data_IF_967779970240
#
_entry.id   IF_967779970240
#
_cell.length_a   1.000
_cell.length_b   1.000
_cell.length_c   1.000
_cell.angle_alpha   90.00
_cell.angle_beta   90.00
_cell.angle_gamma   90.00
#
_symmetry.space_group_name_H-M   'P 1'
#
loop_
_entity.id
_entity.type
_entity.pdbx_description
1 polymer ?
#
# COMPACT_ATOMS: atom_id res chain seq x y z
N UNK A 1 -22.43 3.90 20.92
CA UNK A 1 -21.72 2.97 22.00
C UNK A 1 -21.11 1.39 20.66
N UNK A 2 -22.59 1.82 19.44
CA UNK A 2 -22.65 1.16 18.47
C UNK A 2 -20.99 1.24 17.83
N UNK A 3 -20.21 2.74 17.61
CA UNK A 3 -19.19 2.63 16.91
C UNK A 3 -17.71 2.00 17.74
N UNK A 4 -17.69 2.08 19.11
CA UNK A 4 -16.66 1.57 19.96
C UNK A 4 -16.56 0.23 19.72
N UNK A 5 -17.25 -0.66 19.37
CA UNK A 5 -17.50 -1.72 19.16
C UNK A 5 -16.78 -2.37 17.61
N UNK A 6 -17.07 -1.84 16.81
CA UNK A 6 -17.02 -2.46 15.79
C UNK A 6 -15.20 -2.07 15.38
N UNK A 7 -14.88 -0.69 16.05
CA UNK A 7 -13.56 -0.14 15.90
C UNK A 7 -12.66 -1.48 16.96
N UNK A 8 -12.98 -1.69 17.83
CA UNK A 8 -12.78 -2.73 18.41
C UNK A 8 -11.93 -4.22 18.13
N UNK A 9 -13.21 -4.83 17.45
CA UNK A 9 -13.06 -6.26 16.61
C UNK A 9 -12.24 -6.18 15.39
N UNK A 10 -12.62 -4.75 14.72
CA UNK A 10 -11.79 -4.46 13.39
C UNK A 10 -9.81 -4.27 13.92
N UNK A 11 -9.90 -4.15 14.92
CA UNK A 11 -8.48 -3.43 15.78
C UNK A 11 -7.85 -5.02 16.01
N UNK A 12 -8.50 -6.10 16.87
CA UNK A 12 -8.19 -7.20 17.13
C UNK A 12 -7.66 -8.22 15.46
N UNK A 13 -8.49 -8.17 14.55
CA UNK A 13 -8.62 -8.49 13.18
C UNK A 13 -7.34 -8.08 12.56
N UNK A 14 -7.37 -6.54 12.74
CA UNK A 14 -5.85 -5.73 12.16
C UNK A 14 -4.93 -6.30 12.66
N UNK A 15 -4.69 -6.76 14.49
CA UNK A 15 -3.42 -6.77 15.17
C UNK A 15 -3.16 -8.23 14.90
N UNK A 16 -3.84 -9.68 14.53
CA UNK A 16 -3.88 -10.77 14.39
C UNK A 16 -3.33 -10.91 12.49
N UNK A 17 -3.29 -9.97 11.95
CA UNK A 17 -3.55 -9.86 10.45
C UNK A 17 -2.00 -9.67 10.15
N UNK A 18 -1.78 -8.50 10.81
CA UNK A 18 -0.51 -7.38 11.04
C UNK A 18 0.75 -8.82 11.51
N UNK A 19 0.76 -9.48 12.89
CA UNK A 19 1.46 -10.05 13.17
C UNK A 19 1.54 -11.76 12.16
N UNK A 20 0.93 -12.09 11.64
CA UNK A 20 1.09 -13.31 10.66
C UNK A 20 1.72 -12.78 9.04
N UNK A 21 1.33 -11.23 8.99
CA UNK A 21 1.81 -11.12 7.85
C UNK A 21 3.30 -10.21 8.23
N UNK A 22 3.87 -10.02 9.06
CA UNK A 22 5.35 -9.73 9.82
C UNK A 22 6.04 -10.98 9.69
N UNK A 23 5.66 -12.03 10.55
CA UNK A 23 5.88 -13.03 11.23
C UNK A 23 6.17 -13.86 9.46
N UNK A 24 5.55 -13.72 8.55
CA UNK A 24 5.94 -14.44 7.19
C UNK A 24 6.62 -13.71 6.41
N UNK A 25 6.82 -12.05 6.51
CA UNK A 25 8.00 -11.40 6.43
C UNK A 25 9.45 -11.89 6.93
N UNK A 26 9.28 -11.99 8.02
CA UNK A 26 10.76 -12.51 8.88
C UNK A 26 11.10 -13.71 8.66
N UNK A 27 10.19 -14.74 8.49
CA UNK A 27 10.31 -15.83 7.62
C UNK A 27 11.12 -15.82 6.51
N UNK A 28 10.87 -15.24 5.81
CA UNK A 28 10.89 -15.11 4.32
C UNK A 28 12.87 -14.65 4.23
N UNK A 29 12.71 -13.32 5.03
CA UNK A 29 13.88 -12.04 5.25
C UNK A 29 14.86 -13.49 5.85
N UNK A 30 14.73 -14.72 6.90
CA UNK A 30 15.45 -15.45 7.11
C UNK A 30 15.82 -16.28 6.40
N UNK A 31 14.78 -16.89 5.51
CA UNK A 31 15.34 -17.42 4.61
C UNK A 31 16.15 -17.13 3.77
N UNK A 32 15.87 -15.86 2.89
CA UNK A 32 17.00 -15.51 2.15
C UNK A 32 18.30 -14.81 2.65
N UNK A 33 18.56 -14.58 3.90
CA UNK A 33 20.04 -14.27 4.21
C UNK A 33 20.55 -15.52 4.69
N UNK A 34 19.91 -16.48 4.97
CA UNK A 34 20.26 -17.91 4.93
C UNK A 34 20.96 -18.67 4.10
N UNK A 35 20.27 -18.34 2.75
CA UNK A 35 20.47 -18.29 1.31
C UNK A 35 21.63 -17.75 0.29
N UNK A 36 21.87 -16.73 1.31
CA UNK A 36 22.97 -15.84 -0.42
C UNK A 36 23.43 -14.79 0.32
N UNK A 37 24.96 -15.01 -0.15
CA UNK A 37 26.46 -13.88 0.60
C UNK A 37 25.56 -12.41 0.51
N UNK A 38 26.12 -11.94 1.36
CA UNK A 38 25.70 -10.47 1.89
C UNK A 38 26.15 -9.42 0.80
N UNK A 39 25.10 -9.01 0.14
CA UNK A 39 25.02 -8.04 -1.01
C UNK A 39 23.93 -7.07 -1.15
N UNK A 40 23.65 -5.95 -2.12
CA UNK A 40 23.54 -4.83 -2.51
C UNK A 40 21.36 -5.16 -2.16
N UNK A 41 21.36 -6.68 -2.74
CA UNK A 41 20.10 -7.20 -2.20
C UNK A 41 19.51 -6.94 -0.62
N UNK A 42 20.39 -6.95 -0.21
CA UNK A 42 19.84 -7.04 1.15
C UNK A 42 19.76 -5.54 2.13
N UNK A 43 19.91 -4.56 1.42
CA UNK A 43 19.63 -3.04 1.43
C UNK A 43 18.21 -3.14 1.30
N UNK A 44 17.30 -3.58 0.19
CA UNK A 44 16.24 -3.41 -0.27
C UNK A 44 15.45 -4.43 0.72
N UNK A 45 16.04 -5.37 1.29
CA UNK A 45 14.91 -6.47 2.38
C UNK A 45 14.88 -6.08 3.17
N UNK A 46 15.91 -5.30 4.04
CA UNK A 46 16.07 -4.24 5.56
C UNK A 46 15.28 -3.22 5.53
N UNK A 47 15.35 -2.25 4.17
CA UNK A 47 14.28 -1.48 4.64
C UNK A 47 12.64 -1.90 4.13
N UNK A 48 12.58 -3.07 3.43
CA UNK A 48 10.87 -3.39 3.11
C UNK A 48 10.53 -4.09 5.04
N UNK A 49 11.67 -4.98 5.79
CA UNK A 49 11.53 -4.86 7.36
C UNK A 49 11.30 -4.20 8.05
N UNK A 50 11.80 -2.23 8.25
CA UNK A 50 11.93 -1.30 8.89
C UNK A 50 10.67 -0.42 8.10
N UNK A 51 10.29 -0.62 7.07
CA UNK A 51 8.80 -0.45 6.52
C UNK A 51 8.01 -1.11 7.12
N UNK A 52 8.00 -2.27 6.97
CA UNK A 52 6.98 -3.22 8.01
C UNK A 52 6.74 -2.91 9.22
N UNK A 53 8.00 -2.82 10.25
CA UNK A 53 7.92 -2.31 11.64
C UNK A 53 7.01 -0.93 11.30
N UNK A 54 7.65 0.18 11.34
CA UNK A 54 6.96 1.48 11.09
C UNK A 54 5.63 1.42 9.96
N UNK A 55 4.62 0.42 9.49
CA UNK A 55 3.84 0.09 9.56
C UNK A 55 2.28 -0.34 10.42
N UNK A 56 3.10 -1.38 11.50
CA UNK A 56 2.53 -1.81 12.49
C UNK A 56 2.54 -0.87 13.86
N UNK A 57 3.65 -0.24 13.91
CA UNK A 57 3.57 0.76 14.65
C UNK A 57 2.61 1.98 14.81
N UNK A 58 2.11 2.34 13.16
CA UNK A 58 1.96 3.31 13.34
C UNK A 58 0.16 3.21 12.78
N UNK A 59 -0.05 1.77 12.17
CA UNK A 59 -1.44 1.12 12.72
C UNK A 59 -1.99 1.00 13.98
N UNK A 60 -1.40 0.80 15.04
CA UNK A 60 -1.96 0.34 16.27
C UNK A 60 -1.89 1.61 16.81
N UNK A 61 -0.87 2.63 16.56
CA UNK A 61 -0.70 4.50 17.03
C UNK A 61 -2.04 4.74 16.35
N UNK A 62 -2.59 5.03 15.15
CA UNK A 62 -3.64 5.63 14.62
C UNK A 62 -5.17 5.17 15.16
N UNK A 63 -5.03 3.93 15.31
CA UNK A 63 -6.15 3.38 15.80
C UNK A 63 -6.41 3.19 17.43
N UNK A 64 -5.46 3.34 18.05
CA UNK A 64 -5.60 3.62 19.65
C UNK A 64 -5.85 5.19 19.67
N UNK A 65 -5.24 6.20 19.04
CA UNK A 65 -5.49 7.79 19.19
C UNK A 65 -6.90 7.78 19.14
N UNK A 66 -8.13 6.82 17.32
CA UNK A 66 -9.12 6.96 17.01
C UNK A 66 -9.85 6.67 17.77
N UNK A 67 -9.90 5.73 18.82
CA UNK A 67 -10.72 5.08 20.25
C UNK A 67 -11.13 6.84 21.27
N UNK A 68 -9.59 7.44 21.85
CA UNK A 68 -9.57 8.85 22.03
C UNK A 68 -10.51 10.08 21.60
N UNK A 69 -11.35 9.98 20.00
CA UNK A 69 -11.31 10.69 19.27
C UNK A 69 -10.27 11.88 18.99
N UNK A 70 -8.87 11.39 18.84
CA UNK A 70 -7.57 11.93 18.37
C UNK A 70 -7.36 11.60 17.30
N UNK A 71 -7.11 12.54 15.59
CA UNK A 71 -6.23 11.56 14.60
C UNK A 71 -4.80 11.86 14.83
N UNK A 72 -4.25 11.50 14.92
CA UNK A 72 -2.85 11.48 14.83
C UNK A 72 -2.28 12.08 13.04
N UNK A 73 -2.28 12.95 12.39
CA UNK A 73 -2.08 13.47 11.64
C UNK A 73 -0.47 12.69 10.85
N UNK A 74 0.48 13.16 11.95
CA UNK A 74 1.86 12.17 11.51
C UNK A 74 2.06 10.43 11.43
N UNK A 75 0.70 9.74 12.25
CA UNK A 75 0.23 8.77 12.20
C UNK A 75 -0.30 7.99 11.22
N UNK A 76 -0.84 8.77 10.40
CA UNK A 76 -1.68 8.36 9.25
C UNK A 76 -0.42 8.78 8.31
N UNK A 77 0.10 9.59 7.89
CA UNK A 77 1.14 10.02 6.85
C UNK A 77 2.45 9.03 7.37
N UNK A 78 2.92 8.29 8.03
CA UNK A 78 3.66 7.51 8.41
C UNK A 78 3.35 6.20 7.96
N UNK A 79 1.74 5.55 8.12
CA UNK A 79 1.43 4.40 7.80
C UNK A 79 1.19 4.25 6.23
N UNK A 80 0.62 5.82 5.39
CA UNK A 80 0.29 6.01 4.34
C UNK A 80 1.89 5.40 3.42
N UNK A 81 2.94 6.11 3.82
CA UNK A 81 3.90 5.69 3.70
C UNK A 81 5.12 5.03 3.10
N UNK A 82 4.53 3.99 4.80
CA UNK A 82 5.74 3.18 5.42
C UNK A 82 4.77 1.68 4.56
N UNK A 83 3.63 1.81 4.44
CA UNK A 83 2.92 0.95 3.40
C UNK A 83 3.31 0.38 1.79
N UNK A 84 3.38 1.82 1.50
CA UNK A 84 3.57 1.94 -0.24
C UNK A 84 4.93 1.33 -0.39
N UNK A 85 5.81 2.20 0.22
CA UNK A 85 7.76 1.79 0.32
C UNK A 85 7.67 0.31 0.40
N UNK A 86 7.31 0.18 1.70
CA UNK A 86 6.88 -1.79 2.20
C UNK A 86 6.76 -2.73 0.59
N UNK A 87 5.23 -2.51 -0.12
CA UNK A 87 5.34 -3.17 -1.02
C UNK A 87 6.18 -3.35 -1.84
N UNK A 88 6.50 -2.05 -2.71
CA UNK A 88 7.49 -1.61 -3.51
C UNK A 88 8.45 -2.11 -3.56
N UNK A 89 9.43 -1.83 -2.50
CA UNK A 89 10.63 -2.34 -1.98
C UNK A 89 10.40 -4.11 -1.73
N UNK A 90 9.48 -4.51 -1.60
CA UNK A 90 9.32 -5.93 -1.63
C UNK A 90 9.26 -6.70 -3.13
N UNK A 91 8.79 -5.81 -4.20
CA UNK A 91 8.98 -6.04 -5.30
C UNK A 91 10.12 -6.00 -5.89
N UNK A 92 10.95 -5.00 -5.84
CA UNK A 92 12.47 -4.85 -5.84
C UNK A 92 12.91 -5.74 -5.78
N UNK A 93 13.38 -6.02 -4.29
CA UNK A 93 13.98 -7.12 -3.94
C UNK A 93 13.77 -8.38 -4.44
N UNK A 94 12.49 -8.74 -4.82
CA UNK A 94 12.39 -10.31 -5.68
C UNK A 94 12.54 -9.81 -7.31
N UNK A 95 12.80 -9.10 -7.48
CA UNK A 95 13.06 -8.78 -8.79
C UNK A 95 15.11 -8.67 -9.05
N UNK A 96 15.63 -7.85 -8.52
CA UNK A 96 16.86 -8.44 -7.93
C UNK A 96 17.46 -9.99 -7.77
N UNK A 97 16.56 -10.28 -6.75
CA UNK A 97 17.16 -11.83 -6.74
C UNK A 97 17.24 -12.54 -7.59
N UNK A 98 16.42 -12.40 -8.72
CA UNK A 98 16.51 -12.93 -10.35
C UNK A 98 17.13 -12.86 -11.01
N UNK A 99 17.65 -11.01 -11.16
CA UNK A 99 18.68 -10.32 -11.92
C UNK A 99 20.00 -10.89 -11.30
N UNK A 100 20.28 -11.31 -10.57
CA UNK A 100 21.43 -11.95 -9.95
C UNK A 100 21.78 -13.42 -10.16
N UNK A 101 20.98 -14.07 -10.59
CA UNK A 101 20.59 -15.57 -10.71
C UNK A 101 21.12 -15.25 -12.42
N UNK A 102 20.91 -14.33 -13.45
CA UNK A 102 20.97 -14.22 -14.70
C UNK A 102 22.62 -14.00 -14.81
N UNK A 103 22.94 -14.30 -15.93
CA UNK A 103 24.16 -13.42 -16.23
C UNK A 103 24.26 -12.23 -17.09
N UNK A 104 25.46 -11.32 -16.14
CA UNK A 104 24.94 -9.97 -16.86
C UNK A 104 25.19 -9.85 -18.27
N UNK A 105 25.87 -10.77 -19.41
CA UNK A 105 25.76 -10.65 -20.52
C UNK A 105 24.37 -11.20 -21.34
N UNK A 106 23.49 -11.40 -20.37
CA UNK A 106 21.78 -11.80 -21.57
C UNK A 106 21.57 -10.25 -21.42
N UNK A 107 20.65 -10.36 -21.93
CA UNK A 107 19.50 -9.12 -22.59
C UNK A 107 18.67 -9.03 -21.64
N UNK A 108 18.07 -10.29 -20.82
CA UNK A 108 17.38 -10.16 -20.34
C UNK A 108 17.93 -9.66 -18.89
N UNK A 109 19.43 -9.60 -18.36
CA UNK A 109 19.98 -8.31 -17.16
C UNK A 109 19.19 -7.10 -17.49
N UNK A 110 19.55 -6.67 -18.36
CA UNK A 110 19.12 -5.30 -18.92
C UNK A 110 17.95 -4.81 -18.64
N UNK A 111 16.74 -5.71 -18.92
CA UNK A 111 15.20 -6.08 -19.54
C UNK A 111 14.66 -5.90 -17.49
N UNK A 112 15.59 -6.77 -16.95
CA UNK A 112 15.20 -6.71 -15.11
C UNK A 112 15.61 -5.19 -14.38
N UNK A 113 16.57 -4.94 -15.07
CA UNK A 113 17.25 -3.30 -14.30
C UNK A 113 16.11 -2.41 -15.18
N UNK A 114 15.64 -2.25 -16.32
CA UNK A 114 14.57 -1.60 -16.60
C UNK A 114 13.01 -1.51 -15.86
N UNK A 115 12.58 -2.67 -15.38
CA UNK A 115 11.67 -3.09 -14.60
C UNK A 115 12.29 -2.46 -12.98
N UNK A 116 12.53 -2.83 -12.72
CA UNK A 116 13.42 -2.30 -11.16
C UNK A 116 13.43 -0.96 -11.20
N UNK A 117 14.09 0.39 -12.21
CA UNK A 117 13.83 1.50 -11.63
C UNK A 117 12.80 1.74 -12.34
N UNK A 118 11.64 0.93 -13.09
CA UNK A 118 10.01 1.39 -13.63
C UNK A 118 9.38 1.51 -11.95
N UNK A 119 10.19 0.74 -11.40
CA UNK A 119 8.98 -0.10 -10.15
C UNK A 119 9.66 1.35 -9.07
N UNK A 120 10.70 1.39 -8.84
CA UNK A 120 11.22 2.85 -7.98
C UNK A 120 10.60 3.97 -8.36
N UNK A 121 10.84 4.36 -9.66
CA UNK A 121 9.70 5.56 -10.42
C UNK A 121 8.68 6.00 -9.95
N UNK A 122 7.89 4.35 -10.00
CA UNK A 122 6.39 4.17 -9.52
C UNK A 122 6.14 4.38 -8.50
N UNK A 123 6.89 3.99 -7.55
CA UNK A 123 7.00 4.22 -6.14
C UNK A 123 6.98 5.57 -5.47
N UNK A 124 7.80 6.00 -5.88
CA UNK A 124 8.11 7.59 -5.79
C UNK A 124 6.91 8.18 -6.29
N UNK A 125 6.25 8.40 -7.35
CA UNK A 125 5.39 9.12 -7.89
C UNK A 125 4.52 8.83 -7.45
N UNK A 126 3.48 7.81 -6.67
CA UNK A 126 2.66 7.33 -5.90
C UNK A 126 2.83 8.14 -4.66
N UNK A 127 3.56 7.95 -4.00
CA UNK A 127 4.30 8.83 -2.75
C UNK A 127 4.15 10.19 -2.86
N UNK A 128 4.81 10.96 -4.07
CA UNK A 128 4.65 12.08 -4.17
C UNK A 128 3.23 12.84 -4.64
N UNK A 129 2.35 11.80 -5.43
CA UNK A 129 0.69 11.72 -5.89
C UNK A 129 -0.24 11.84 -4.24
N UNK A 130 0.31 11.36 -3.48
CA UNK A 130 -0.40 11.19 -2.18
C UNK A 130 0.05 12.42 -1.47
N UNK A 131 1.11 12.81 -1.46
CA UNK A 131 1.75 13.89 -0.26
C UNK A 131 0.70 15.08 -0.89
N UNK A 132 0.77 15.45 -2.01
CA UNK A 132 0.32 16.49 -2.76
C UNK A 132 -1.34 16.71 -2.68
N UNK A 133 -1.79 15.75 -3.02
CA UNK A 133 -3.59 14.97 -2.46
C UNK A 133 -3.55 15.79 -1.22
N UNK A 134 -3.02 14.94 -0.01
CA UNK A 134 -3.27 15.37 1.18
C UNK A 134 -2.82 16.28 1.93
N UNK A 135 -1.52 17.32 1.15
CA UNK A 135 -1.20 18.42 1.53
C UNK A 135 -1.94 19.35 1.24
N UNK A 136 -2.42 19.51 -0.17
CA UNK A 136 -4.02 20.53 -0.37
C UNK A 136 -4.86 20.56 -0.05
N UNK A 137 -5.64 19.52 0.31
CA UNK A 137 -6.68 18.85 1.75
C UNK A 137 -6.59 19.28 2.61
N UNK A 138 -5.53 19.48 2.87
CA UNK A 138 -5.01 20.07 4.88
C UNK A 138 -4.69 21.01 4.51
N UNK A 139 -4.36 22.04 3.82
CA UNK A 139 -4.65 23.74 3.47
C UNK A 139 -5.98 24.40 3.26
N UNK A 140 -6.62 23.58 2.47
CA UNK A 140 -8.05 23.93 2.30
C UNK A 140 -9.07 23.47 3.85
N UNK A 141 -8.94 22.64 4.84
CA UNK A 141 -9.57 22.73 5.90
C UNK A 141 -8.65 23.42 6.76
N UNK A 142 -7.75 23.87 6.91
CA UNK A 142 -7.16 23.96 8.14
C UNK A 142 -7.53 25.49 7.84
N UNK A 143 -7.61 26.16 6.81
CA UNK A 143 -8.23 27.57 6.74
C UNK A 143 -9.68 27.88 6.81
N UNK A 144 -10.99 26.62 6.85
CA UNK A 144 -11.74 26.20 7.15
C UNK A 144 -12.77 25.98 8.26
N UNK A 145 -11.59 25.30 9.29
CA UNK A 145 -12.31 25.36 10.34
C UNK A 145 -11.40 24.48 11.44
N UNK A 146 -11.01 25.21 12.62
CA UNK A 146 -10.15 24.69 13.91
C UNK A 146 -9.93 23.40 13.90
N UNK A 147 -10.92 22.23 13.19
CA UNK A 147 -10.87 21.16 14.14
C UNK A 147 -10.18 20.13 14.02
N UNK A 148 -9.63 19.81 14.83
CA UNK A 148 -8.50 18.63 15.15
C UNK A 148 -8.66 17.09 14.43
N UNK A 149 -9.75 17.34 13.40
CA UNK A 149 -10.06 15.84 13.24
C UNK A 149 -10.11 16.24 11.64
N UNK A 150 -8.40 15.33 11.03
CA UNK A 150 -7.66 15.45 9.72
C UNK A 150 -8.07 14.06 9.47
N UNK A 151 -8.73 13.41 8.38
CA UNK A 151 -8.85 12.59 7.66
C UNK A 151 -8.45 12.95 6.06
N UNK A 152 -7.30 12.48 5.36
CA UNK A 152 -7.25 12.81 4.14
C UNK A 152 -7.81 11.79 3.52
N UNK A 153 -9.61 12.25 3.00
CA UNK A 153 -9.72 11.79 1.62
C UNK A 153 -9.32 11.90 0.22
N UNK A 154 -8.45 10.78 -0.09
CA UNK A 154 -8.03 10.38 -1.39
C UNK A 154 -9.36 10.62 -2.71
N UNK A 155 -9.10 11.32 -3.56
CA UNK A 155 -9.85 10.86 -4.57
C UNK A 155 -10.02 9.42 -5.04
N UNK A 156 -11.30 9.01 -5.37
CA UNK A 156 -11.84 8.11 -6.10
C UNK A 156 -10.73 7.73 -7.24
N UNK A 157 -10.52 8.37 -7.98
CA UNK A 157 -9.87 8.56 -8.91
C UNK A 157 -8.36 7.43 -8.82
N UNK A 158 -7.77 8.59 -7.98
CA UNK A 158 -6.25 8.02 -7.32
C UNK A 158 -6.16 6.49 -6.80
N UNK A 159 -7.37 6.29 -5.75
CA UNK A 159 -7.96 4.89 -5.31
C UNK A 159 -7.46 3.89 -6.19
N UNK A 160 -8.20 4.64 -7.51
CA UNK A 160 -8.57 2.68 -8.24
C UNK A 160 -7.67 3.07 -9.06
N UNK A 161 -6.50 4.35 -9.76
CA UNK A 161 -5.14 4.55 -10.06
C UNK A 161 -4.35 3.66 -9.53
N UNK A 162 -3.87 3.60 -8.23
CA UNK A 162 -3.09 3.04 -7.17
C UNK A 162 -3.64 1.62 -7.24
N UNK A 163 -4.94 0.79 -7.42
CA UNK A 163 -5.01 -0.18 -7.26
C UNK A 163 -5.06 -1.02 -8.53
N UNK A 164 -5.13 -0.03 -9.96
CA UNK A 164 -5.21 -0.58 -11.17
C UNK A 164 -2.91 -1.03 -11.41
N UNK A 165 -2.41 0.17 -11.02
CA UNK A 165 -0.79 -0.03 -11.26
C UNK A 165 -0.45 -1.12 -10.16
N UNK A 166 -0.95 -1.34 -8.96
CA UNK A 166 -0.89 -2.04 -8.09
C UNK A 166 -1.01 -3.77 -8.55
N UNK A 167 -2.04 -3.80 -9.58
CA UNK A 167 -2.26 -5.42 -10.39
C UNK A 167 -1.08 -5.61 -11.71
N UNK A 168 -0.77 -4.21 -12.03
CA UNK A 168 0.36 -4.37 -13.17
C UNK A 168 1.17 -4.72 -12.92
N UNK A 169 1.79 -4.35 -11.62
CA UNK A 169 2.84 -4.50 -11.32
C UNK A 169 3.34 -5.66 -10.59
N UNK A 170 2.18 -6.70 -9.61
CA UNK A 170 1.93 -7.86 -9.76
C UNK A 170 2.09 -9.04 -10.54
N UNK A 171 0.76 -8.52 -11.86
CA UNK A 171 1.07 -9.54 -13.23
C UNK A 171 3.15 -9.50 -13.48
N UNK A 172 3.36 -8.00 -13.97
CA UNK A 172 4.97 -7.96 -14.51
C UNK A 172 6.02 -9.02 -13.26
N UNK A 173 5.42 -8.72 -11.97
CA UNK A 173 6.47 -9.91 -10.72
C UNK A 173 5.84 -11.04 -11.14
N UNK A 174 4.69 -11.61 -11.84
CA UNK A 174 4.63 -12.54 -11.84
C UNK A 174 5.37 -13.50 -13.20
N UNK A 175 5.03 -12.97 -14.37
CA UNK A 175 5.41 -12.97 -15.62
C UNK A 175 6.88 -12.76 -16.00
N UNK A 176 7.39 -11.85 -15.17
CA UNK A 176 9.17 -11.85 -15.51
C UNK A 176 10.24 -13.43 -14.94
N UNK A 177 9.78 -13.83 -13.78
CA UNK A 177 10.49 -15.18 -13.36
C UNK A 177 9.89 -16.05 -14.58
N UNK A 178 8.46 -16.36 -14.34
CA UNK A 178 8.35 -17.23 -15.42
C UNK A 178 8.73 -17.30 -17.20
N UNK A 179 8.75 -16.16 -17.44
CA UNK A 179 9.82 -16.01 -18.80
C UNK A 179 11.34 -16.19 -18.70
N UNK A 180 11.63 -15.61 -17.61
CA UNK A 180 13.40 -16.16 -17.24
C UNK A 180 13.24 -17.38 -17.18
N UNK A 181 12.47 -18.14 -16.51
CA UNK A 181 12.44 -19.69 -16.24
C UNK A 181 12.31 -20.67 -17.71
N UNK A 182 11.52 -20.22 -18.75
CA UNK A 182 11.48 -20.57 -19.81
C UNK A 182 12.64 -20.63 -20.54
N UNK A 183 13.31 -19.43 -20.50
CA UNK A 183 14.66 -19.43 -20.81
C UNK A 183 15.93 -19.80 -20.96
N UNK A 184 15.83 -19.85 -19.44
CA UNK A 184 16.90 -20.95 -18.62
C UNK A 184 17.29 -22.08 -18.18
N UNK A 185 17.96 -22.63 -18.77
CA UNK A 185 17.84 -24.15 -18.13
C UNK A 185 18.91 -24.08 -16.68
N UNK A 186 18.29 -23.67 -15.41
CA UNK A 186 18.48 -23.40 -14.27
C UNK A 186 18.82 -24.87 -13.24
N UNK A 187 19.19 -25.35 -12.91
CA UNK A 187 19.23 -26.64 -11.87
C UNK A 187 17.87 -26.59 -10.83
N UNK A 188 17.23 -27.34 -11.01
CA UNK A 188 15.73 -27.38 -10.09
C UNK A 188 15.59 -27.14 -8.77
N UNK A 189 16.61 -26.81 -8.12
CA UNK A 189 16.67 -26.60 -6.44
C UNK A 189 16.25 -24.90 -6.02
N UNK A 190 17.18 -24.64 -7.40
CA UNK A 190 16.82 -22.85 -6.74
C UNK A 190 15.65 -22.25 -7.51
N UNK A 191 14.92 -23.35 -8.90
CA UNK A 191 13.73 -22.69 -9.20
C UNK A 191 12.92 -23.06 -8.16
N UNK A 192 12.62 -24.52 -7.21
CA UNK A 192 11.83 -24.64 -6.19
C UNK A 192 11.36 -23.33 -5.37
N UNK A 193 12.81 -22.76 -4.93
CA UNK A 193 12.93 -22.28 -3.64
C UNK A 193 12.71 -20.35 -4.27
N UNK A 194 12.24 -19.85 -5.87
CA UNK A 194 12.19 -18.69 -5.87
C UNK A 194 10.65 -19.02 -6.42
N UNK A 195 9.84 -20.24 -6.77
CA UNK A 195 8.47 -20.29 -6.74
C UNK A 195 7.66 -20.65 -5.39
N UNK A 196 8.39 -20.33 -4.10
CA UNK A 196 7.62 -20.80 -2.78
C UNK A 196 8.19 -19.22 -2.27
N UNK A 197 9.34 -18.88 -2.98
CA UNK A 197 9.25 -16.74 -2.64
C UNK A 197 7.81 -16.75 -3.06
N UNK A 198 7.86 -16.82 -4.23
CA UNK A 198 6.62 -15.92 -5.48
C UNK A 198 4.93 -16.39 -4.91
N UNK A 199 4.54 -17.78 -4.82
CA UNK A 199 3.68 -18.56 -3.81
C UNK A 199 3.08 -17.34 -2.62
N UNK A 200 4.50 -17.26 -2.05
CA UNK A 200 4.30 -16.23 -0.40
C UNK A 200 3.98 -14.93 -0.66
N UNK A 201 4.71 -14.09 -1.65
CA UNK A 201 4.41 -13.11 -2.15
C UNK A 201 3.13 -12.67 -2.25
N UNK A 202 2.58 -13.67 -3.46
CA UNK A 202 1.11 -13.54 -3.73
C UNK A 202 0.43 -13.54 -2.47
N UNK A 203 0.58 -14.47 -1.67
CA UNK A 203 -0.19 -14.75 -0.84
C UNK A 203 -0.15 -13.59 0.28
N UNK A 204 0.75 -12.62 0.87
CA UNK A 204 0.78 -11.64 1.16
C UNK A 204 0.16 -10.72 0.81
N UNK A 205 0.32 -10.39 -0.55
CA UNK A 205 -0.45 -9.34 -1.41
C UNK A 205 -2.02 -9.65 -1.23
N UNK A 206 -2.47 -10.80 -1.12
CA UNK A 206 -3.71 -11.23 -0.92
C UNK A 206 -4.37 -10.74 0.40
N UNK A 207 -3.05 -10.99 1.70
CA UNK A 207 -3.60 -11.03 2.67
C UNK A 207 -3.77 -8.80 3.21
N UNK A 208 -3.06 -8.68 2.33
CA UNK A 208 -2.89 -7.18 2.52
C UNK A 208 -4.49 -6.72 1.64
N UNK A 209 -4.37 -6.93 0.30
CA UNK A 209 -5.99 -6.88 -0.18
C UNK A 209 -7.10 -6.81 0.74
N UNK A 210 -7.27 -8.21 1.47
CA UNK A 210 -7.99 -8.57 2.21
C UNK A 210 -8.23 -7.42 3.44
N UNK A 211 -7.36 -7.15 3.94
CA UNK A 211 -6.80 -6.26 4.88
C UNK A 211 -7.42 -4.69 4.71
N UNK A 212 -7.24 -4.43 3.35
CA UNK A 212 -7.69 -3.23 3.00
C UNK A 212 -9.23 -3.18 3.01
N UNK A 213 -9.65 -4.80 1.97
CA UNK A 213 -10.66 -4.40 2.20
C UNK A 213 -11.75 -4.58 3.47
N UNK A 214 -11.13 -5.17 4.61
CA UNK A 214 -11.97 -5.11 6.20
C UNK A 214 -11.57 -4.06 6.62
N UNK A 215 -10.45 -3.50 6.54
CA UNK A 215 -10.56 -2.02 6.74
C UNK A 215 -11.21 -0.67 5.89
N UNK A 216 -11.54 -1.17 4.69
CA UNK A 216 -12.76 -0.39 3.50
C UNK A 216 -14.19 -0.69 3.91
N UNK A 217 -14.30 -1.74 4.14
CA UNK A 217 -15.67 -2.28 4.42
C UNK A 217 -16.11 -1.63 5.66
N UNK A 218 -16.09 -1.29 6.77
CA UNK A 218 -16.98 -0.41 7.94
C UNK A 218 -17.06 1.02 7.49
N UNK A 219 -15.61 1.13 6.26
CA UNK A 219 -15.34 2.89 6.19
C UNK A 219 -16.31 3.00 4.98
N UNK A 220 -16.59 2.44 4.23
CA UNK A 220 -17.75 2.14 3.06
C UNK A 220 -19.07 2.38 4.03
N UNK A 221 -19.51 1.36 4.30
CA UNK A 221 -20.89 1.89 5.04
C UNK A 221 -20.98 2.43 6.08
N UNK A 222 -20.05 3.09 6.83
CA UNK A 222 -19.75 4.94 7.09
C UNK A 222 -19.72 5.64 6.41
N UNK A 223 -19.08 5.75 5.32
CA UNK A 223 -19.01 6.56 4.16
C UNK A 223 -20.75 6.69 3.48
N UNK A 224 -21.11 6.07 3.03
CA UNK A 224 -22.56 5.40 2.81
C UNK A 224 -23.67 6.38 3.52
N UNK A 225 -23.14 6.17 4.66
CA UNK A 225 -24.32 6.78 5.76
C UNK A 225 -23.77 8.14 6.48
N UNK A 226 -22.43 8.86 6.25
CA UNK A 226 -21.93 10.18 5.62
C UNK A 226 -22.62 10.64 4.15
N UNK A 227 -22.39 9.66 3.60
CA UNK A 227 -23.22 10.54 2.21
C UNK A 227 -24.74 10.70 2.06
N UNK A 228 -25.25 9.65 2.91
CA UNK A 228 -26.86 10.07 2.96
C UNK A 228 -27.17 11.04 3.98
N UNK A 229 -26.62 11.26 5.29
CA UNK A 229 -26.15 11.84 5.91
C UNK A 229 -26.05 13.96 5.25
N UNK A 230 -25.17 13.69 4.33
CA UNK A 230 -24.96 15.03 3.39
C UNK A 230 -25.51 15.12 2.58
N UNK A 231 -26.74 13.96 1.67
CA UNK A 231 -27.84 14.14 0.83
C UNK A 231 -28.73 14.95 1.81
N UNK A 232 -28.84 14.56 3.00
CA UNK A 232 -29.92 14.80 3.60
C UNK A 232 -30.30 16.47 4.06
N UNK A 233 -29.18 16.96 4.70
CA UNK A 233 -28.72 18.16 4.92
C UNK A 233 -28.54 19.27 3.69
N UNK A 234 -28.22 19.04 2.76
CA UNK A 234 -28.58 19.53 0.94
C UNK A 234 -29.71 19.68 1.06
N UNK A 235 -30.91 20.74 1.30
CA UNK A 235 -32.31 20.96 0.47
C UNK A 235 -31.95 21.22 -1.33
N UNK A 236 -32.76 20.23 -1.42
CA UNK A 236 -32.54 20.78 -3.01
C UNK A 236 -33.04 22.04 -3.20
N UNK A 237 -32.01 23.15 -3.38
CA UNK A 237 -32.08 24.26 -4.16
C UNK A 237 -31.83 24.39 -5.67
N UNK A 238 -32.99 24.60 -5.85
CA UNK A 238 -33.31 24.18 -7.34
C UNK A 238 -32.84 25.56 -8.19
N UNK A 239 -32.89 25.73 -9.39
CA UNK A 239 -32.27 26.69 -10.21
C UNK A 239 -32.94 28.12 -9.76
N UNK A 240 -32.44 29.27 -9.48
CA UNK A 240 -32.83 30.72 -9.37
C UNK A 240 -31.97 31.09 -10.69
N UNK A 241 -32.06 31.07 -12.16
CA UNK A 241 -31.45 32.31 -12.17
C UNK A 241 -32.17 33.41 -12.29
N UNK A 242 -30.93 34.53 -12.57
CA UNK A 242 -31.33 36.14 -12.31
C UNK A 242 -31.84 36.23 -13.55
N UNK A 243 -33.18 36.11 -13.91
CA UNK A 243 -33.80 36.89 -15.01
C UNK A 243 -34.22 38.36 -14.42
N UNK A 244 -34.03 39.46 -15.20
CA UNK A 244 -34.41 41.17 -15.10
C UNK A 244 -33.80 41.73 -14.13
N UNK A 245 -33.29 42.87 -14.66
CA UNK A 245 -32.98 44.44 -14.60
C UNK A 245 -32.75 44.77 -15.38
N UNK A 246 -32.89 44.94 -16.73
CA UNK A 246 -33.17 45.65 -17.55
C UNK A 246 -34.56 46.84 -16.66
N UNK A 247 -34.07 47.83 -16.29
CA UNK A 247 -34.74 49.33 -16.91
C UNK A 247 -33.63 50.10 -16.97
#
# INVERSE_FOLDING_TARGET
MVHSASVRESMIASGVLDSLVLLVFIFRLWIRIRMQRVGWEDIWATIAFFCGMLNVTSNWAYLGKLKVGQVSTTAMWIYMISLTCLVWAVRVSIIFSIIRIIPARERLHIHGLMIVTFFLLTCSALVVQRAISCSYAYRVIQSSTSSPYFSCSLRPVLIISELAVGAIADIITVIFPLYVLRRVTLPRKQLRLLRLLFSSSIAVSIMCSVRMAFQIVPSLTSWAIFMTDIQVQCPSSGPLLPSRWLD
#
